data_IF_762759713636
#
_entry.id   IF_762759713636
#
_cell.length_a   1.000
_cell.length_b   1.000
_cell.length_c   1.000
_cell.angle_alpha   90.00
_cell.angle_beta   90.00
_cell.angle_gamma   90.00
#
_symmetry.space_group_name_H-M   'P 1'
#
loop_
_entity.id
_entity.type
_entity.pdbx_description
1 polymer ?
#
# COMPACT_ATOMS: atom_id res chain seq x y z
N UNK A 1 -8.42 48.51 -4.07
CA UNK A 1 -8.42 47.57 -3.22
C UNK A 1 -7.90 46.28 -3.27
N UNK A 2 -6.72 46.00 -2.69
CA UNK A 2 -5.69 44.89 -3.16
C UNK A 2 -6.62 44.11 -2.16
N UNK A 3 -7.74 43.65 -2.55
CA UNK A 3 -8.17 41.87 -1.75
C UNK A 3 -6.72 41.33 -1.00
N UNK A 4 -6.47 41.53 -0.10
CA UNK A 4 -4.87 40.53 0.40
C UNK A 4 -5.59 39.28 0.82
N UNK A 5 -4.98 38.89 -0.25
CA UNK A 5 -4.97 37.18 -0.17
C UNK A 5 -4.68 37.04 1.10
N UNK A 6 -5.77 35.81 1.72
CA UNK A 6 -5.48 35.32 2.98
C UNK A 6 -4.08 34.87 3.05
N UNK A 7 -3.20 34.88 4.94
CA UNK A 7 -2.29 34.93 5.38
C UNK A 7 -1.82 33.47 4.73
N UNK A 8 -2.84 32.64 4.74
CA UNK A 8 -2.76 30.73 4.39
C UNK A 8 -2.77 30.57 3.52
N UNK A 9 -3.45 31.05 2.38
CA UNK A 9 -2.98 31.45 1.02
C UNK A 9 -1.75 31.22 0.73
N UNK A 10 -1.00 32.81 0.92
CA UNK A 10 0.23 32.88 0.80
C UNK A 10 1.26 32.24 1.39
N UNK A 11 1.01 31.52 2.61
CA UNK A 11 2.36 30.01 3.11
C UNK A 11 1.87 29.02 2.40
N UNK A 12 1.12 28.91 1.86
CA UNK A 12 0.13 27.52 0.87
C UNK A 12 1.24 27.60 -0.52
N UNK A 13 0.66 29.02 -1.20
CA UNK A 13 1.93 29.00 -2.68
C UNK A 13 3.06 28.61 -2.95
N UNK A 14 3.92 28.46 -2.32
CA UNK A 14 5.50 27.87 -2.12
C UNK A 14 5.31 26.35 -1.78
N UNK A 15 4.32 25.84 -1.34
CA UNK A 15 4.60 24.54 -0.71
C UNK A 15 3.73 23.54 -1.86
N UNK A 16 4.52 22.89 -2.23
CA UNK A 16 3.99 21.93 -3.47
C UNK A 16 3.04 20.71 -3.01
N UNK A 17 2.13 21.22 -2.13
CA UNK A 17 0.89 20.19 -1.67
C UNK A 17 -0.41 20.41 -2.51
N UNK A 18 -0.74 19.13 -3.11
CA UNK A 18 -2.20 19.45 -2.73
C UNK A 18 -3.54 19.12 -1.76
N UNK A 19 -4.29 20.58 -1.56
CA UNK A 19 -4.92 20.45 -0.55
C UNK A 19 -6.35 19.44 -0.28
N UNK A 20 -6.89 19.17 -1.25
CA UNK A 20 -7.57 18.02 -1.34
C UNK A 20 -7.03 16.96 -0.80
N UNK A 21 -5.93 16.19 -1.71
CA UNK A 21 -5.49 14.98 -1.22
C UNK A 21 -4.82 14.91 0.30
N UNK A 22 -4.38 16.42 0.85
CA UNK A 22 -3.98 16.17 1.84
C UNK A 22 -4.50 16.45 3.42
N UNK A 23 -5.73 16.60 2.51
CA UNK A 23 -6.80 16.48 4.04
C UNK A 23 -7.50 15.03 3.88
N UNK A 24 -7.68 14.56 2.70
CA UNK A 24 -8.17 13.14 2.69
C UNK A 24 -7.00 12.18 3.50
N UNK A 25 -5.88 12.72 3.44
CA UNK A 25 -4.44 11.42 4.37
C UNK A 25 -4.63 12.18 5.76
N UNK A 26 -4.95 13.15 5.75
CA UNK A 26 -5.15 13.89 7.49
C UNK A 26 -6.26 13.16 7.84
N UNK A 27 -7.85 13.28 6.81
CA UNK A 27 -8.96 12.56 7.47
C UNK A 27 -8.58 10.66 8.01
N UNK A 28 -8.16 10.54 6.90
CA UNK A 28 -7.82 9.10 7.28
C UNK A 28 -7.02 8.08 7.66
N UNK A 29 -5.98 9.11 8.27
CA UNK A 29 -5.04 8.80 9.45
C UNK A 29 -5.56 9.01 10.80
N UNK A 30 -6.02 10.49 10.95
CA UNK A 30 -6.75 10.70 12.65
C UNK A 30 -7.91 9.55 12.54
N UNK A 31 -9.11 9.00 11.53
CA UNK A 31 -9.49 7.89 11.95
C UNK A 31 -8.99 6.66 12.45
N UNK A 32 -8.03 6.09 11.62
CA UNK A 32 -7.29 5.38 12.15
C UNK A 32 -6.75 5.49 13.32
N UNK A 33 -6.13 6.31 13.75
CA UNK A 33 -5.53 6.96 15.22
C UNK A 33 -6.65 6.31 16.20
N UNK A 34 -7.74 6.82 15.97
CA UNK A 34 -8.66 6.70 16.62
C UNK A 34 -8.86 5.20 17.31
N UNK A 35 -9.33 4.39 16.03
CA UNK A 35 -9.50 2.98 16.17
C UNK A 35 -8.39 2.38 16.35
N UNK A 36 -7.00 2.51 16.68
CA UNK A 36 -5.25 1.98 16.98
C UNK A 36 -5.64 2.33 18.41
N UNK A 37 -6.38 3.43 18.83
CA UNK A 37 -6.27 3.57 20.53
C UNK A 37 -6.89 2.66 21.00
N UNK A 38 -8.03 2.30 20.73
CA UNK A 38 -9.09 1.34 20.72
C UNK A 38 -8.68 0.20 20.68
N UNK A 39 -8.43 -0.17 19.91
CA UNK A 39 -7.96 -1.57 19.27
C UNK A 39 -6.51 -1.95 20.46
N UNK A 40 -5.98 -1.13 21.07
CA UNK A 40 -4.36 -1.17 21.73
C UNK A 40 -5.06 -1.24 23.24
N UNK A 41 -6.66 -1.34 23.52
CA UNK A 41 -6.92 -1.63 24.93
C UNK A 41 -6.40 -0.07 25.78
N UNK A 42 -6.26 1.49 24.70
CA UNK A 42 -5.93 2.51 25.73
C UNK A 42 -4.37 2.58 25.32
N UNK A 43 -3.64 1.71 24.99
CA UNK A 43 -1.92 1.57 25.02
C UNK A 43 -1.24 2.83 24.80
N UNK A 44 -0.56 3.85 25.95
CA UNK A 44 -0.18 4.63 25.71
C UNK A 44 0.87 4.94 24.95
N UNK A 45 1.43 3.40 25.09
CA UNK A 45 3.07 3.05 24.20
C UNK A 45 2.72 2.93 22.81
N UNK A 46 1.89 2.27 22.85
CA UNK A 46 1.68 2.32 20.80
C UNK A 46 0.51 3.45 20.92
N UNK A 47 -0.17 4.30 21.14
CA UNK A 47 -0.61 5.50 20.23
C UNK A 47 0.96 6.60 20.46
N UNK A 48 1.63 6.28 21.57
CA UNK A 48 2.86 7.65 21.34
C UNK A 48 3.72 7.47 20.00
N UNK A 49 3.90 5.80 20.26
CA UNK A 49 4.28 5.50 18.92
C UNK A 49 3.99 5.61 17.43
N UNK A 50 2.45 5.36 17.18
CA UNK A 50 1.65 6.22 16.43
C UNK A 50 1.76 7.24 16.15
N UNK A 51 1.63 8.41 16.65
CA UNK A 51 1.98 10.03 16.78
C UNK A 51 3.65 10.08 15.94
N UNK A 52 4.58 9.35 16.64
CA UNK A 52 6.04 9.99 15.96
C UNK A 52 5.92 9.20 14.27
N UNK A 53 5.20 7.76 14.23
CA UNK A 53 5.07 7.40 12.92
C UNK A 53 4.17 8.58 11.95
N UNK A 54 3.04 8.83 12.41
CA UNK A 54 2.40 9.75 11.69
C UNK A 54 3.62 11.04 11.82
N UNK A 55 4.02 11.61 12.37
CA UNK A 55 4.22 12.97 12.24
C UNK A 55 6.14 12.90 11.35
N UNK A 56 6.77 11.45 11.33
CA UNK A 56 7.81 11.34 10.30
C UNK A 56 7.63 10.82 8.76
N UNK A 57 6.08 10.25 8.75
CA UNK A 57 5.48 9.74 7.29
C UNK A 57 4.88 11.67 6.67
N UNK A 58 4.06 12.54 7.84
CA UNK A 58 4.03 13.70 7.12
C UNK A 58 4.71 14.29 6.85
N UNK A 59 6.56 14.48 7.29
CA UNK A 59 7.86 15.06 7.07
C UNK A 59 8.33 14.90 6.17
N UNK A 60 8.40 13.31 5.75
CA UNK A 60 8.27 12.52 4.51
C UNK A 60 7.78 13.05 3.43
N UNK A 61 6.70 13.03 3.61
CA UNK A 61 5.96 13.10 2.44
C UNK A 61 6.28 14.86 1.88
N UNK A 62 6.41 15.86 2.84
CA UNK A 62 5.95 17.66 2.84
C UNK A 62 7.77 17.38 1.85
N UNK A 63 8.58 16.44 2.44
CA UNK A 63 10.00 16.99 1.81
C UNK A 63 10.09 16.27 0.48
N UNK A 64 9.83 15.35 0.03
CA UNK A 64 9.26 14.16 -1.31
C UNK A 64 8.56 15.35 -1.96
N UNK A 65 7.31 15.83 -1.85
CA UNK A 65 6.77 16.60 -2.22
C UNK A 65 6.92 18.23 -2.88
N UNK A 66 8.21 18.32 -2.65
CA UNK A 66 8.65 19.52 -2.85
C UNK A 66 10.20 19.47 -3.88
N UNK A 67 10.39 18.23 -4.12
CA UNK A 67 11.59 17.78 -4.91
C UNK A 67 10.71 17.61 -6.40
N UNK A 68 11.48 18.26 -7.30
CA UNK A 68 10.65 18.04 -8.79
C UNK A 68 10.54 16.65 -9.15
N UNK A 69 9.93 16.23 -10.15
CA UNK A 69 9.56 15.04 -11.19
C UNK A 69 10.65 14.68 -11.52
N UNK A 70 11.37 15.37 -11.79
CA UNK A 70 13.00 15.16 -12.67
C UNK A 70 14.11 14.49 -11.79
N UNK A 71 13.95 14.88 -10.73
CA UNK A 71 14.90 14.13 -9.36
C UNK A 71 14.53 12.93 -9.43
N UNK A 72 13.48 12.44 -9.22
CA UNK A 72 12.87 11.20 -8.77
C UNK A 72 13.18 10.05 -10.17
N UNK A 73 13.29 10.39 -11.52
CA UNK A 73 13.89 10.18 -12.61
C UNK A 73 15.33 9.68 -12.59
N UNK A 74 15.87 10.82 -12.03
CA UNK A 74 17.45 10.55 -12.29
C UNK A 74 17.76 9.53 -11.21
N UNK A 75 16.85 9.18 -9.69
CA UNK A 75 17.23 8.59 -8.54
C UNK A 75 16.85 7.12 -9.14
N UNK A 76 15.23 7.07 -9.83
CA UNK A 76 14.69 5.87 -9.84
C UNK A 76 15.85 4.46 -9.82
N UNK A 77 16.99 4.84 -11.10
CA UNK A 77 17.69 3.50 -10.77
C UNK A 77 18.19 2.96 -9.68
N UNK A 78 19.05 3.97 -9.18
CA UNK A 78 19.81 3.47 -7.70
C UNK A 78 18.49 2.98 -7.17
N UNK A 79 17.41 3.83 -6.41
CA UNK A 79 16.51 3.01 -5.72
C UNK A 79 16.19 1.92 -5.80
N UNK A 80 16.31 1.18 -7.19
CA UNK A 80 15.78 0.27 -7.53
C UNK A 80 17.22 -1.08 -7.37
N UNK A 81 18.26 -0.51 -7.50
CA UNK A 81 19.24 -1.43 -7.44
C UNK A 81 19.33 -1.31 -5.81
N UNK A 82 19.38 -0.63 -4.91
CA UNK A 82 19.39 -0.03 -3.73
C UNK A 82 18.62 -1.05 -2.83
N UNK A 83 17.12 -1.05 -3.36
CA UNK A 83 16.29 -2.45 -3.39
C UNK A 83 16.65 -3.75 -3.32
N UNK A 84 16.77 -3.88 -4.61
CA UNK A 84 17.49 -4.99 -4.84
C UNK A 84 18.56 -6.11 -3.71
N UNK A 85 19.37 -5.41 -3.92
CA UNK A 85 20.50 -5.39 -3.39
C UNK A 85 20.27 -5.67 -1.44
N UNK A 86 19.49 -4.53 -0.97
CA UNK A 86 18.31 -4.94 0.50
C UNK A 86 17.99 -6.45 0.46
N UNK A 87 17.20 -6.27 -0.57
CA UNK A 87 16.81 -7.94 -0.50
C UNK A 87 17.29 -8.71 -0.03
N UNK A 88 18.58 -9.21 -1.16
CA UNK A 88 18.88 -10.02 -1.23
C UNK A 88 19.69 -10.01 0.05
N UNK A 89 20.46 -8.74 0.76
CA UNK A 89 21.01 -8.81 1.84
C UNK A 89 20.32 -9.35 3.11
N UNK A 90 18.80 -8.74 2.78
CA UNK A 90 17.73 -9.52 3.72
C UNK A 90 17.73 -10.97 4.24
N UNK A 91 18.17 -12.01 2.98
CA UNK A 91 18.09 -13.57 2.92
C UNK A 91 18.98 -13.77 3.48
N UNK A 92 20.46 -12.94 3.27
CA UNK A 92 21.60 -13.61 4.48
C UNK A 92 21.80 -12.91 5.73
N UNK A 93 21.53 -11.97 6.32
CA UNK A 93 21.69 -11.16 7.49
C UNK A 93 20.01 -10.83 8.13
N UNK A 94 18.96 -11.17 7.70
CA UNK A 94 18.12 -10.48 7.93
C UNK A 94 17.27 -11.18 9.63
N UNK A 95 16.91 -10.58 10.13
CA UNK A 95 16.24 -10.88 12.07
C UNK A 95 14.92 -12.06 11.02
N UNK A 96 14.92 -13.07 11.97
CA UNK A 96 13.38 -13.83 11.45
C UNK A 96 12.45 -13.31 12.41
N UNK A 97 11.03 -12.83 12.36
CA UNK A 97 10.31 -12.95 12.92
C UNK A 97 9.15 -13.62 12.35
N UNK A 98 7.98 -14.38 13.25
CA UNK A 98 7.00 -14.72 12.48
C UNK A 98 7.15 -15.79 11.55
N UNK A 99 8.29 -16.78 11.82
CA UNK A 99 8.71 -17.60 10.84
C UNK A 99 9.41 -17.40 9.32
N UNK A 100 9.82 -16.05 9.37
CA UNK A 100 10.49 -15.49 7.83
C UNK A 100 11.51 -14.12 8.19
N UNK A 101 12.31 -14.39 6.81
CA UNK A 101 13.33 -13.35 7.50
C UNK A 101 12.77 -12.29 6.50
N UNK A 102 12.69 -11.05 7.29
CA UNK A 102 11.93 -9.92 6.16
C UNK A 102 12.84 -8.79 7.01
N UNK A 103 13.20 -8.39 8.22
CA UNK A 103 13.47 -7.30 8.62
C UNK A 103 14.80 -7.65 8.99
N UNK A 104 15.44 -6.38 8.70
CA UNK A 104 17.20 -5.74 8.72
C UNK A 104 16.97 -4.71 10.29
N UNK A 105 17.31 -5.59 11.75
CA UNK A 105 17.52 -4.90 12.69
C UNK A 105 18.65 -3.92 12.47
N UNK A 106 18.71 -2.95 12.69
CA UNK A 106 20.05 -1.62 12.64
C UNK A 106 20.55 -1.17 14.08
N UNK A 107 19.93 -1.96 15.04
CA UNK A 107 19.95 -1.79 16.55
C UNK A 107 18.82 -0.87 17.13
N UNK A 108 18.94 0.39 16.39
CA UNK A 108 17.74 1.62 16.30
C UNK A 108 16.93 1.47 16.11
N UNK A 109 16.61 1.01 14.61
CA UNK A 109 15.90 1.60 13.75
C UNK A 109 15.36 -0.79 13.17
N UNK A 110 14.29 -1.01 13.32
CA UNK A 110 14.23 -2.06 12.49
C UNK A 110 13.31 -1.55 10.66
N UNK A 111 14.09 -1.75 9.70
CA UNK A 111 13.54 -1.25 8.88
C UNK A 111 13.45 -2.49 8.01
N UNK A 112 11.94 -2.78 6.93
CA UNK A 112 11.53 -3.79 5.86
C UNK A 112 11.76 -3.22 4.65
N UNK A 113 12.89 -4.09 3.86
CA UNK A 113 13.39 -3.50 2.58
C UNK A 113 12.58 -3.75 1.46
N UNK A 114 11.41 -4.18 1.42
CA UNK A 114 10.44 -4.72 0.31
C UNK A 114 9.29 -3.38 0.75
N UNK A 115 9.39 -2.89 1.66
CA UNK A 115 8.70 -1.12 1.61
C UNK A 115 9.18 -0.44 0.97
N UNK A 116 10.69 0.15 0.94
CA UNK A 116 10.95 1.07 -0.19
C UNK A 116 10.77 0.58 -1.98
N UNK A 117 11.16 -1.25 -1.91
CA UNK A 117 11.02 -2.00 -3.29
C UNK A 117 9.57 -1.63 -3.62
N UNK A 118 8.38 -1.51 -3.12
CA UNK A 118 7.34 -0.99 -3.37
C UNK A 118 6.86 0.27 -4.27
N UNK A 119 7.88 1.18 -3.92
CA UNK A 119 8.08 2.23 -4.11
C UNK A 119 9.20 2.59 -5.62
N UNK A 120 10.23 1.93 -5.36
CA UNK A 120 11.19 1.80 -6.35
C UNK A 120 10.97 1.14 -7.71
N UNK A 121 9.78 0.23 -7.87
CA UNK A 121 9.97 -0.91 -8.46
C UNK A 121 8.82 0.03 -10.02
N UNK A 122 8.05 0.96 -9.23
CA UNK A 122 6.39 1.24 -10.26
C UNK A 122 7.68 2.29 -10.67
N UNK A 123 7.76 3.15 -9.92
CA UNK A 123 9.13 4.41 -10.03
C UNK A 123 10.16 4.20 -11.04
N UNK A 124 11.07 2.77 -11.25
CA UNK A 124 12.25 2.60 -12.12
C UNK A 124 11.11 2.12 -13.49
N UNK A 125 9.96 1.29 -13.68
CA UNK A 125 9.58 1.03 -14.45
C UNK A 125 9.23 1.84 -15.18
N UNK A 126 8.42 2.97 -14.67
CA UNK A 126 7.89 4.34 -15.08
C UNK A 126 9.18 5.53 -15.93
N UNK A 127 9.95 5.34 -15.22
CA UNK A 127 11.39 5.64 -15.75
C UNK A 127 11.33 5.49 -17.09
N UNK A 128 11.19 3.81 -17.31
CA UNK A 128 11.94 3.44 -18.34
C UNK A 128 10.67 3.54 -19.58
N UNK A 129 9.35 3.33 -19.22
CA UNK A 129 8.39 3.08 -20.13
C UNK A 129 7.96 5.01 -20.34
N UNK A 130 7.75 5.62 -19.39
CA UNK A 130 7.80 7.29 -19.65
C UNK A 130 8.49 7.90 -20.11
N UNK A 131 9.76 7.78 -20.96
CA UNK A 131 10.80 8.13 -21.70
C UNK A 131 10.92 7.60 -23.16
N UNK A 132 9.69 6.35 -23.31
CA UNK A 132 9.53 6.16 -24.48
C UNK A 132 8.32 6.40 -25.76
N UNK A 133 7.89 6.10 -26.60
CA UNK A 133 6.93 6.02 -27.45
C UNK A 133 5.98 5.38 -26.56
N UNK A 134 4.69 5.56 -26.79
CA UNK A 134 3.64 5.10 -25.96
C UNK A 134 2.49 4.60 -27.45
N UNK A 135 2.46 3.57 -27.33
CA UNK A 135 2.46 2.16 -26.65
C UNK A 135 3.68 1.23 -26.84
N UNK A 136 4.37 0.96 -25.75
CA UNK A 136 5.60 0.15 -25.57
C UNK A 136 5.78 -0.99 -26.77
N UNK A 137 6.53 -1.12 -27.23
CA UNK A 137 7.26 -2.50 -28.12
C UNK A 137 6.86 -3.81 -27.27
N UNK A 138 7.02 -4.97 -27.98
CA UNK A 138 7.18 -6.07 -27.37
C UNK A 138 8.25 -6.20 -26.53
N UNK A 139 9.64 -5.81 -27.00
CA UNK A 139 10.81 -6.11 -26.25
C UNK A 139 10.58 -5.19 -25.19
N UNK A 140 9.93 -3.53 -24.98
CA UNK A 140 10.72 -2.94 -23.98
C UNK A 140 9.17 -3.66 -23.51
N UNK A 141 8.17 -3.94 -23.50
CA UNK A 141 7.65 -4.97 -22.35
C UNK A 141 7.88 -5.69 -21.72
N UNK A 142 8.86 -6.84 -22.48
CA UNK A 142 9.30 -7.71 -21.72
C UNK A 142 10.27 -7.55 -20.65
N UNK A 143 11.60 -6.33 -21.03
CA UNK A 143 12.22 -5.61 -20.29
C UNK A 143 11.64 -5.33 -18.77
N UNK A 144 10.23 -4.36 -18.84
CA UNK A 144 9.80 -3.87 -17.89
C UNK A 144 9.01 -5.31 -17.48
N UNK A 145 8.80 -6.43 -17.74
CA UNK A 145 8.36 -7.45 -16.47
C UNK A 145 9.87 -8.37 -16.19
N UNK A 146 11.07 -7.84 -16.75
CA UNK A 146 11.91 -8.91 -16.01
C UNK A 146 12.22 -7.36 -14.92
N UNK A 147 12.08 -6.19 -14.95
CA UNK A 147 12.08 -5.59 -14.01
C UNK A 147 10.90 -5.87 -12.63
N UNK A 148 9.87 -6.42 -13.18
CA UNK A 148 8.98 -6.73 -11.82
C UNK A 148 9.26 -7.81 -11.19
N UNK A 149 9.18 -9.24 -11.80
CA UNK A 149 9.59 -10.37 -11.80
C UNK A 149 10.56 -10.28 -10.99
N UNK A 150 11.68 -9.63 -10.76
CA UNK A 150 13.04 -10.14 -10.62
C UNK A 150 12.67 -9.77 -8.95
N UNK A 151 12.51 -8.20 -8.81
CA UNK A 151 11.80 -8.08 -7.26
C UNK A 151 11.04 -8.94 -6.57
N UNK A 152 10.12 -9.35 -7.22
CA UNK A 152 8.75 -9.88 -7.12
C UNK A 152 9.34 -11.52 -6.91
N UNK A 153 9.93 -12.13 -7.39
CA UNK A 153 10.56 -13.37 -6.73
C UNK A 153 11.24 -13.21 -5.40
N UNK A 154 12.67 -12.07 -5.23
CA UNK A 154 13.23 -12.38 -3.84
C UNK A 154 12.44 -11.50 -3.28
N UNK A 155 11.48 -10.95 -3.08
CA UNK A 155 10.37 -11.28 -1.78
C UNK A 155 9.94 -12.21 -1.80
N UNK A 156 8.81 -13.03 -2.63
CA UNK A 156 8.24 -14.06 -2.77
C UNK A 156 9.31 -15.52 -1.72
N UNK A 157 10.56 -15.30 -2.15
CA UNK A 157 11.67 -16.21 -1.24
C UNK A 157 11.37 -15.73 0.12
N UNK A 158 11.61 -14.62 0.50
CA UNK A 158 10.87 -14.06 2.31
C UNK A 158 10.00 -15.19 2.62
N UNK A 159 9.06 -15.77 2.22
CA UNK A 159 7.82 -16.36 2.40
C UNK A 159 6.81 -14.77 2.78
N UNK A 160 7.10 -13.96 2.10
CA UNK A 160 5.79 -12.75 1.84
C UNK A 160 5.13 -12.98 0.58
N UNK A 161 4.17 -13.32 0.70
CA UNK A 161 3.15 -13.50 -0.62
C UNK A 161 2.63 -12.18 -1.09
N UNK A 162 1.73 -11.89 0.73
CA UNK A 162 0.98 -10.27 0.75
C UNK A 162 1.77 -9.10 -0.21
N UNK A 163 3.56 -8.91 0.36
CA UNK A 163 4.05 -7.83 -0.23
C UNK A 163 4.16 -8.56 -1.84
N UNK A 164 4.80 -9.31 -2.07
CA UNK A 164 5.15 -9.70 -3.94
C UNK A 164 3.92 -9.54 -4.60
N UNK A 165 2.58 -9.87 -3.87
CA UNK A 165 1.59 -9.30 -5.05
C UNK A 165 1.48 -7.87 -5.06
N UNK A 166 1.74 -7.28 -3.77
CA UNK A 166 1.71 -5.85 -4.13
C UNK A 166 2.74 -5.23 -4.89
N UNK A 167 3.87 -5.55 -4.98
CA UNK A 167 5.01 -4.93 -5.42
C UNK A 167 4.95 -5.59 -7.43
N UNK A 168 4.71 -6.64 -7.43
CA UNK A 168 4.17 -7.21 -8.85
C UNK A 168 2.51 -6.50 -9.49
N UNK A 169 1.96 -6.12 -8.23
CA UNK A 169 0.75 -5.25 -9.16
C UNK A 169 1.06 -3.65 -9.43
N UNK A 170 2.16 -3.30 -8.72
CA UNK A 170 2.41 -1.80 -9.04
C UNK A 170 3.06 -1.55 -10.17
N UNK A 171 4.12 -2.29 -10.33
CA UNK A 171 4.77 -2.43 -11.42
C UNK A 171 4.06 -2.74 -12.52
N UNK A 172 3.22 -4.03 -12.88
CA UNK A 172 2.19 -4.10 -14.15
C UNK A 172 1.12 -2.66 -14.22
N UNK A 173 0.76 -2.19 -12.67
CA UNK A 173 0.01 -0.82 -13.02
C UNK A 173 0.76 0.19 -14.02
N UNK A 174 1.42 0.13 -13.85
CA UNK A 174 2.83 0.88 -15.07
C UNK A 174 2.40 0.23 -15.73
N UNK A 175 3.00 -0.56 -16.38
CA UNK A 175 2.70 -1.62 -17.80
C UNK A 175 1.41 -1.15 -18.13
N UNK A 176 0.38 -1.54 -17.87
CA UNK A 176 -0.77 -1.35 -18.57
C UNK A 176 -1.18 -0.02 -18.22
N UNK A 177 -1.00 0.88 -17.77
CA UNK A 177 -1.30 2.48 -18.10
C UNK A 177 -0.22 3.34 -18.74
N UNK A 178 1.04 2.80 -19.45
CA UNK A 178 1.45 2.51 -19.98
C UNK A 178 1.15 2.48 -21.80
N UNK A 179 -0.26 1.71 -21.57
CA UNK A 179 -1.05 1.60 -22.96
C UNK A 179 -0.97 -0.06 -23.28
N UNK A 180 -0.15 -0.89 -22.61
CA UNK A 180 -0.28 -2.00 -22.93
C UNK A 180 -1.72 -2.86 -23.44
N UNK A 181 -0.97 -3.63 -24.73
CA UNK A 181 -2.33 -4.54 -25.43
C UNK A 181 -2.94 -5.06 -24.16
N UNK A 182 -4.11 -5.28 -23.62
CA UNK A 182 -4.40 -6.14 -22.85
C UNK A 182 -4.63 -7.33 -22.76
N UNK A 183 -4.57 -7.90 -23.70
CA UNK A 183 -4.81 -9.55 -24.23
C UNK A 183 -2.86 -9.90 -23.98
N UNK A 184 -2.43 -8.95 -23.77
CA UNK A 184 -1.09 -8.92 -23.16
C UNK A 184 -1.09 -9.87 -21.69
N UNK A 185 -1.56 -8.59 -21.03
CA UNK A 185 -1.91 -8.85 -19.61
C UNK A 185 -2.31 -10.23 -19.55
N UNK A 186 -3.60 -9.74 -19.96
CA UNK A 186 -4.97 -11.34 -19.69
C UNK A 186 -3.50 -12.73 -20.48
N UNK A 187 -2.91 -12.96 -21.50
CA UNK A 187 -2.04 -13.98 -21.38
C UNK A 187 -1.11 -14.20 -20.62
N UNK A 188 -0.39 -13.03 -19.52
CA UNK A 188 0.61 -13.88 -18.52
C UNK A 188 -0.63 -14.32 -16.99
N UNK A 189 -1.87 -13.38 -16.95
CA UNK A 189 -2.25 -13.89 -16.22
C UNK A 189 -2.77 -15.57 -16.28
N UNK A 190 -3.25 -15.38 -17.55
CA UNK A 190 -3.83 -16.98 -17.44
C UNK A 190 -2.79 -18.11 -17.63
N UNK A 191 -1.60 -17.57 -18.22
CA UNK A 191 -0.03 -18.05 -18.12
C UNK A 191 0.27 -18.58 -16.18
N UNK A 192 -0.10 -17.51 -15.71
CA UNK A 192 0.93 -17.70 -14.29
C UNK A 192 -0.50 -19.06 -13.67
N UNK A 193 -1.76 -18.40 -14.06
CA UNK A 193 -3.06 -19.27 -13.60
C UNK A 193 -3.01 -20.47 -13.78
N UNK A 194 -2.61 -20.93 -15.10
CA UNK A 194 -2.43 -22.24 -15.46
C UNK A 194 -0.99 -22.80 -15.29
N UNK A 195 -0.31 -21.85 -14.48
CA UNK A 195 0.72 -22.79 -13.97
C UNK A 195 0.53 -22.98 -12.43
N UNK A 196 -0.84 -22.39 -11.80
CA UNK A 196 -0.89 -22.60 -10.11
C UNK A 196 -1.31 -24.15 -10.02
N UNK A 197 -1.86 -25.11 -11.40
CA UNK A 197 -2.08 -26.62 -10.31
C UNK A 197 -0.48 -26.83 -10.47
N UNK A 198 0.40 -26.72 -10.68
CA UNK A 198 1.67 -27.05 -11.09
C UNK A 198 2.32 -26.89 -9.82
N UNK A 199 2.26 -25.25 -9.51
CA UNK A 199 3.00 -25.16 -8.30
C UNK A 199 2.07 -25.61 -6.82
N UNK A 200 0.71 -25.54 -7.19
CA UNK A 200 -0.01 -26.64 -5.94
C UNK A 200 0.51 -27.99 -5.52
N UNK A 201 0.88 -28.99 -7.30
CA UNK A 201 1.20 -30.30 -6.75
C UNK A 201 2.70 -29.90 -6.57
N UNK A 202 4.05 -29.31 -6.89
CA UNK A 202 5.08 -29.83 -6.92
C UNK A 202 5.86 -28.54 -6.14
N UNK A 203 4.92 -27.46 -5.70
CA UNK A 203 6.17 -26.28 -5.13
C UNK A 203 6.01 -25.55 -3.87
N UNK A 204 4.21 -25.61 -4.06
CA UNK A 204 3.60 -25.47 -2.51
C UNK A 204 3.85 -26.25 -1.27
N UNK A 205 4.92 -25.33 -0.39
CA UNK A 205 4.70 -26.14 0.98
C UNK A 205 3.33 -26.40 1.86
N UNK A 206 3.17 -27.66 2.43
CA UNK A 206 2.12 -28.05 3.25
C UNK A 206 1.02 -26.60 4.03
N UNK A 207 2.47 -25.71 4.64
CA UNK A 207 1.38 -24.76 5.30
C UNK A 207 0.56 -23.58 4.19
N UNK A 208 1.36 -23.46 3.07
CA UNK A 208 0.67 -22.72 2.12
C UNK A 208 -0.85 -23.16 1.62
N UNK A 209 -0.62 -25.38 1.53
CA UNK A 209 -1.96 -25.30 1.18
C UNK A 209 -3.01 -25.14 1.86
N UNK A 210 -2.63 -24.82 3.18
CA UNK A 210 -2.88 -25.40 4.21
C UNK A 210 -4.15 -23.71 4.14
N UNK A 211 -3.44 -23.08 4.30
CA UNK A 211 -3.52 -21.34 4.38
C UNK A 211 -4.92 -21.18 2.86
N UNK A 212 -5.15 -21.79 1.73
CA UNK A 212 -5.79 -21.72 0.93
C UNK A 212 -6.76 -22.81 1.27
N UNK A 213 -6.77 -23.81 1.73
CA UNK A 213 -8.00 -24.75 1.97
C UNK A 213 -8.78 -24.18 3.36
N UNK A 214 -7.72 -23.72 4.46
CA UNK A 214 -8.62 -23.17 5.39
C UNK A 214 -9.41 -21.73 4.93
N UNK A 215 -9.35 -21.26 3.80
CA UNK A 215 -10.27 -20.18 3.20
C UNK A 215 -11.48 -21.01 2.89
N UNK A 216 -11.25 -22.11 1.71
CA UNK A 216 -12.34 -22.41 1.35
C UNK A 216 -13.17 -22.74 2.16
N UNK A 217 -12.80 -23.51 3.35
CA UNK A 217 -13.16 -24.33 4.52
C UNK A 217 -12.76 -23.97 6.03
N UNK A 218 -12.88 -22.72 6.66
CA UNK A 218 -12.56 -23.04 7.71
C UNK A 218 -12.45 -23.08 8.92
N UNK A 219 -14.14 -24.03 8.95
CA UNK A 219 -13.79 -25.17 10.03
C UNK A 219 -12.94 -26.00 10.14
N UNK A 220 -12.14 -26.55 9.54
CA UNK A 220 -11.17 -27.61 9.31
C UNK A 220 -9.86 -27.24 10.28
N UNK A 221 -9.67 -25.81 10.45
CA UNK A 221 -8.53 -25.32 11.41
C UNK A 221 -9.34 -24.25 12.35
N UNK A 222 -10.06 -25.07 13.51
CA UNK A 222 -10.61 -24.20 14.08
C UNK A 222 -9.88 -23.76 15.31
N UNK A 223 -8.79 -23.63 15.23
CA UNK A 223 -7.54 -23.27 16.80
C UNK A 223 -6.58 -22.34 15.96
N UNK A 224 -6.64 -22.05 14.36
CA UNK A 224 -5.51 -21.94 13.36
C UNK A 224 -6.11 -20.53 12.88
N UNK A 225 -5.66 -20.89 11.50
CA UNK A 225 -5.84 -19.19 10.54
C UNK A 225 -7.36 -19.52 10.41
N UNK A 226 -8.26 -20.44 10.58
CA UNK A 226 -10.06 -20.43 10.12
C UNK A 226 -10.54 -19.99 11.34
N UNK A 227 -10.55 -20.08 12.51
CA UNK A 227 -10.49 -19.12 13.91
C UNK A 227 -10.27 -17.77 13.77
N UNK A 228 -9.20 -17.20 13.30
CA UNK A 228 -9.16 -15.90 13.20
C UNK A 228 -10.24 -15.36 12.20
N UNK A 229 -10.32 -15.85 10.97
CA UNK A 229 -10.91 -15.44 9.92
C UNK A 229 -12.56 -15.42 9.92
N UNK A 230 -13.01 -16.11 11.19
CA UNK A 230 -14.12 -16.76 11.97
C UNK A 230 -14.91 -15.86 13.10
N UNK A 231 -13.49 -15.10 13.88
CA UNK A 231 -13.61 -14.00 14.74
C UNK A 231 -14.00 -12.95 13.99
N UNK A 232 -13.38 -12.88 13.33
CA UNK A 232 -13.41 -11.30 11.99
C UNK A 232 -14.53 -11.39 11.45
N UNK A 233 -15.33 -12.77 10.84
CA UNK A 233 -16.78 -12.18 10.63
C UNK A 233 -17.94 -11.98 11.66
N UNK A 234 -17.20 -12.58 12.75
CA UNK A 234 -18.30 -12.38 13.83
C UNK A 234 -18.14 -10.98 14.18
N UNK A 235 -16.76 -10.60 14.60
CA UNK A 235 -16.68 -8.68 15.05
C UNK A 235 -17.56 -7.91 13.80
N UNK A 236 -17.37 -8.12 12.86
CA UNK A 236 -17.87 -7.60 11.18
C UNK A 236 -19.60 -7.65 11.57
N UNK A 237 -20.10 -8.76 11.77
CA UNK A 237 -21.32 -9.00 11.60
C UNK A 237 -21.85 -8.38 12.80
N UNK A 238 -21.86 -8.08 14.28
CA UNK A 238 -21.94 -7.94 15.57
C UNK A 238 -22.20 -6.51 15.57
N UNK A 239 -21.09 -5.66 14.90
CA UNK A 239 -21.40 -4.69 14.89
C UNK A 239 -22.64 -3.72 14.41
N UNK A 240 -23.32 -4.33 13.63
CA UNK A 240 -24.79 -3.70 12.72
C UNK A 240 -24.36 -2.75 12.31
N UNK A 241 -25.65 -2.06 12.35
CA UNK A 241 -25.65 -0.38 11.62
C UNK A 241 -24.71 0.65 12.03
N UNK A 242 -24.91 0.52 13.54
CA UNK A 242 -24.72 1.76 14.40
C UNK A 242 -23.17 1.25 15.40
N UNK A 243 -22.72 -0.42 15.01
CA UNK A 243 -21.76 -0.62 15.76
C UNK A 243 -22.21 -0.47 17.73
N UNK A 244 -20.79 -1.60 17.94
CA UNK A 244 -21.03 -1.02 19.60
C UNK A 244 -20.66 0.08 20.58
N UNK A 245 -20.46 0.77 19.85
CA UNK A 245 -19.67 1.95 20.40
C UNK A 245 -18.39 2.01 20.57
N UNK A 246 -17.61 2.67 20.87
CA UNK A 246 -15.81 3.59 21.23
C UNK A 246 -15.63 2.06 22.44
N UNK A 247 -14.41 1.96 22.18
CA UNK A 247 -13.85 1.02 23.26
C UNK A 247 -15.11 -0.37 23.72
N UNK A 248 -16.13 -0.52 22.73
CA UNK A 248 -17.25 -1.30 23.23
C UNK A 248 -16.98 -2.59 22.59
N UNK A 249 -16.00 -3.03 21.48
CA UNK A 249 -15.85 -4.03 20.90
C UNK A 249 -15.20 -5.61 21.77
N UNK A 250 -16.21 -6.44 21.97
CA UNK A 250 -15.94 -7.33 23.03
C UNK A 250 -15.02 -8.59 21.97
N UNK A 251 -14.99 -8.98 20.84
CA UNK A 251 -13.40 -9.72 20.26
C UNK A 251 -12.24 -8.92 20.20
N UNK A 252 -12.60 -7.06 19.94
CA UNK A 252 -11.25 -6.73 19.86
C UNK A 252 -10.82 -6.34 21.10
N UNK A 253 -11.18 -6.40 22.01
CA UNK A 253 -10.43 -6.05 23.34
C UNK A 253 -10.17 -7.53 24.50
N UNK A 254 -11.07 -8.49 23.72
CA UNK A 254 -10.82 -9.85 24.24
C UNK A 254 -9.45 -10.61 23.55
N UNK A 255 -8.92 -10.19 22.73
CA UNK A 255 -7.63 -10.66 22.06
C UNK A 255 -7.93 -12.37 21.23
N UNK A 256 -9.48 -12.02 21.15
CA UNK A 256 -9.69 -13.05 19.65
C UNK A 256 -9.46 -13.21 18.60
N UNK A 257 -9.32 -11.82 18.25
CA UNK A 257 -8.62 -11.27 16.90
C UNK A 257 -7.28 -11.39 16.70
N UNK A 258 -6.43 -11.97 15.55
CA UNK A 258 -4.73 -12.00 16.02
C UNK A 258 -4.55 -10.36 15.49
N UNK A 259 -3.50 -9.77 16.25
CA UNK A 259 -2.80 -8.95 15.61
C UNK A 259 -4.22 -7.83 15.23
N UNK A 260 -4.79 -7.31 16.01
CA UNK A 260 -5.97 -6.45 15.80
C UNK A 260 -5.45 -5.19 15.46
N UNK A 261 -4.60 -4.74 16.19
CA UNK A 261 -4.20 -3.28 15.72
C UNK A 261 -2.91 -3.34 14.27
N UNK A 262 -2.96 -4.26 13.53
CA UNK A 262 -2.23 -4.09 12.48
C UNK A 262 -3.30 -5.09 11.16
N UNK A 263 -3.45 -6.26 11.29
CA UNK A 263 -4.41 -7.12 9.64
C UNK A 263 -5.56 -7.03 9.82
N UNK A 264 -6.00 -6.89 11.36
CA UNK A 264 -7.56 -7.29 11.64
C UNK A 264 -8.23 -5.85 11.99
N UNK A 265 -7.70 -4.33 12.01
CA UNK A 265 -7.81 -3.14 12.67
C UNK A 265 -8.95 -2.84 11.60
N UNK A 266 -9.65 -3.55 10.56
CA UNK A 266 -10.90 -3.34 9.82
C UNK A 266 -12.01 -3.95 10.59
N UNK A 267 -12.16 -5.20 11.03
CA UNK A 267 -12.93 -6.29 11.80
C UNK A 267 -12.95 -5.35 13.06
N UNK A 268 -12.14 -4.43 13.79
CA UNK A 268 -11.86 -3.94 15.07
C UNK A 268 -13.33 -2.41 14.41
N UNK A 269 -12.99 -1.60 13.79
CA UNK A 269 -13.34 -0.65 13.52
C UNK A 269 -15.39 -1.19 12.91
N UNK A 270 -15.42 -1.99 12.30
CA UNK A 270 -16.63 -2.41 12.17
C UNK A 270 -17.30 -3.23 12.72
N UNK A 271 -16.59 -3.47 13.99
CA UNK A 271 -17.37 -4.01 15.44
C UNK A 271 -18.05 -2.40 16.32
N UNK A 272 -16.89 -1.88 16.07
CA UNK A 272 -17.51 -0.46 17.28
C UNK A 272 -18.30 0.44 16.47
N UNK A 273 -17.56 0.52 14.99
CA UNK A 273 -18.70 1.79 14.49
C UNK A 273 -19.36 1.16 13.30
N UNK A 274 -19.78 0.38 12.76
CA UNK A 274 -20.57 -0.75 12.68
C UNK A 274 -20.59 0.00 11.08
N UNK A 275 -21.79 -0.70 10.28
CA UNK A 275 -21.61 -0.14 8.71
C UNK A 275 -21.96 1.43 8.11
N UNK A 276 -22.18 2.13 9.09
CA UNK A 276 -22.05 3.85 9.29
C UNK A 276 -20.11 3.96 9.27
N UNK A 277 -19.72 3.75 10.44
CA UNK A 277 -18.12 3.38 10.03
C UNK A 277 -17.72 2.89 8.94
N UNK A 278 -18.10 2.00 8.71
CA UNK A 278 -17.60 1.45 7.13
C UNK A 278 -17.83 2.26 5.64
N UNK A 279 -19.06 2.96 5.86
CA UNK A 279 -19.29 3.61 4.82
C UNK A 279 -18.54 5.14 4.76
N UNK A 280 -18.18 5.58 5.48
CA UNK A 280 -17.11 6.88 6.38
C UNK A 280 -15.65 6.35 5.97
N UNK A 281 -15.32 5.42 6.50
CA UNK A 281 -14.03 4.72 5.57
C UNK A 281 -13.49 4.67 4.49
N UNK A 282 -14.90 3.97 3.75
CA UNK A 282 -14.55 3.81 2.39
C UNK A 282 -14.62 5.05 1.76
N UNK A 283 -15.56 5.73 2.08
CA UNK A 283 -16.02 7.36 1.31
C UNK A 283 -14.39 8.14 1.51
N UNK A 284 -13.71 8.23 2.30
CA UNK A 284 -12.79 9.11 3.14
C UNK A 284 -11.64 8.37 1.57
N UNK A 285 -11.23 6.79 1.60
CA UNK A 285 -10.63 5.86 0.78
C UNK A 285 -10.72 6.36 -0.72
N UNK A 286 -11.78 6.42 -1.20
CA UNK A 286 -12.45 6.62 -2.51
C UNK A 286 -12.58 8.28 -2.79
N UNK A 287 -12.53 9.20 -1.78
CA UNK A 287 -12.26 10.41 -2.20
C UNK A 287 -10.50 10.85 -2.40
N UNK A 288 -9.59 9.87 -1.47
CA UNK A 288 -8.19 9.92 -1.92
C UNK A 288 -8.08 9.64 -3.15
N UNK A 289 -8.87 8.07 -3.88
CA UNK A 289 -7.73 7.55 -4.72
C UNK A 289 -8.88 8.32 -6.10
N UNK A 290 -9.87 9.19 -6.09
CA UNK A 290 -10.27 9.65 -6.75
C UNK A 290 -9.21 11.21 -7.36
N UNK A 291 -8.92 11.44 -6.40
CA UNK A 291 -8.24 12.62 -5.88
C UNK A 291 -7.08 12.65 -6.77
N UNK A 292 -6.29 11.56 -6.54
CA UNK A 292 -4.67 10.37 -6.55
C UNK A 292 -4.90 10.48 -8.48
N UNK A 293 -6.08 9.63 -8.83
CA UNK A 293 -6.73 9.82 -10.31
C UNK A 293 -7.08 11.14 -11.49
N UNK A 294 -7.20 11.72 -10.83
CA UNK A 294 -7.22 13.29 -11.15
C UNK A 294 -6.29 14.01 -11.38
N UNK A 295 -4.99 13.79 -10.38
CA UNK A 295 -4.08 14.49 -10.45
C UNK A 295 -2.77 13.54 -11.68
N UNK A 296 -3.49 12.22 -11.64
CA UNK A 296 -2.78 11.04 -12.62
C UNK A 296 -3.08 11.79 -13.93
N UNK A 297 -4.41 11.96 -14.46
CA UNK A 297 -4.77 12.16 -15.66
C UNK A 297 -4.25 13.70 -15.98
N UNK A 298 -4.75 14.32 -15.19
CA UNK A 298 -3.84 16.08 -15.33
C UNK A 298 -2.55 16.60 -15.32
N UNK A 299 -1.76 14.83 -15.35
CA UNK A 299 -0.09 14.90 -14.99
C UNK A 299 0.41 15.44 -16.78
N UNK A 300 1.24 16.31 -16.70
CA UNK A 300 1.81 16.90 -18.20
C UNK A 300 2.50 15.77 -18.88
N UNK A 301 3.48 15.24 -18.08
CA UNK A 301 4.05 14.20 -18.70
C UNK A 301 3.95 12.95 -18.48
N UNK A 302 4.17 11.62 -19.47
CA UNK A 302 4.22 10.52 -19.58
C UNK A 302 4.39 10.10 -18.36
N UNK A 303 5.45 9.76 -17.67
CA UNK A 303 6.47 9.33 -16.32
C UNK A 303 5.17 9.92 -15.67
N UNK A 304 4.76 11.12 -15.25
CA UNK A 304 4.26 11.64 -14.27
C UNK A 304 2.36 10.53 -14.12
N UNK A 305 1.92 10.67 -15.48
CA UNK A 305 0.87 10.21 -16.01
C UNK A 305 0.59 8.83 -15.30
N UNK A 306 1.34 8.02 -15.67
CA UNK A 306 1.74 6.27 -15.21
C UNK A 306 2.01 6.61 -13.66
N UNK A 307 2.67 6.83 -13.44
CA UNK A 307 3.78 6.84 -12.32
C UNK A 307 2.28 6.99 -11.07
N UNK A 308 1.63 8.49 -11.07
CA UNK A 308 0.61 8.86 -10.06
C UNK A 308 -0.32 7.94 -10.36
N UNK A 309 -1.19 7.52 -11.54
CA UNK A 309 -1.94 6.49 -11.75
C UNK A 309 -1.86 5.31 -11.26
N UNK A 310 -0.67 4.48 -11.45
CA UNK A 310 -0.05 3.21 -11.00
C UNK A 310 0.41 3.10 -9.15
N UNK A 311 0.63 4.30 -8.82
CA UNK A 311 0.72 4.36 -7.12
C UNK A 311 -0.44 4.84 -6.73
N UNK A 312 -1.86 5.76 -6.97
CA UNK A 312 -2.96 5.28 -6.65
C UNK A 312 -3.64 4.16 -7.06
N UNK A 313 -3.62 3.07 -7.83
CA UNK A 313 -4.00 2.26 -8.31
C UNK A 313 -3.60 0.77 -7.06
N UNK A 314 -2.37 0.97 -6.90
CA UNK A 314 -2.02 0.18 -5.95
C UNK A 314 -2.29 0.36 -4.28
N UNK A 315 -2.45 1.67 -4.01
CA UNK A 315 -3.30 2.04 -3.04
C UNK A 315 -4.42 1.70 -2.68
N UNK A 316 -5.28 1.74 -3.97
CA UNK A 316 -6.62 0.89 -4.12
C UNK A 316 -6.64 -0.43 -3.62
N UNK A 317 -5.64 -1.44 -4.30
CA UNK A 317 -5.60 -2.77 -4.23
C UNK A 317 -5.06 -2.97 -2.61
N UNK A 318 -4.17 -2.43 -2.07
CA UNK A 318 -3.96 -2.47 -0.13
C UNK A 318 -5.54 -2.40 0.09
N UNK A 319 -6.38 -1.36 -0.29
CA UNK A 319 -7.48 -1.44 0.61
C UNK A 319 -8.43 -2.30 0.27
N UNK A 320 -8.47 -3.05 -1.20
CA UNK A 320 -9.51 -4.23 -1.76
C UNK A 320 -8.67 -5.12 -0.99
N UNK A 321 -7.48 -5.79 -0.61
CA UNK A 321 -6.80 -6.60 -0.32
C UNK A 321 -7.00 -6.86 0.98
N UNK A 322 -6.96 -5.99 2.08
CA UNK A 322 -7.20 -5.90 3.48
C UNK A 322 -8.57 -6.05 3.94
N UNK A 323 -9.38 -5.59 3.24
CA UNK A 323 -11.00 -5.59 3.46
C UNK A 323 -11.58 -7.39 2.97
N UNK A 324 -11.13 -7.72 1.37
CA UNK A 324 -11.22 -8.63 1.14
C UNK A 324 -10.35 -10.11 2.05
N UNK A 325 -9.38 -9.91 2.41
CA UNK A 325 -8.60 -10.69 3.89
C UNK A 325 -9.57 -10.72 5.09
N UNK A 326 -9.94 -9.45 5.69
CA UNK A 326 -10.67 -9.74 6.69
C UNK A 326 -11.95 -9.82 6.84
N UNK A 327 -13.16 -9.95 5.82
CA UNK A 327 -14.37 -10.27 5.47
C UNK A 327 -14.15 -11.75 5.38
N UNK A 328 -12.98 -12.54 4.98
CA UNK A 328 -12.90 -13.63 4.65
C UNK A 328 -13.53 -13.80 2.84
N UNK A 329 -13.15 -13.28 1.98
CA UNK A 329 -13.51 -12.64 0.24
C UNK A 329 -11.92 -13.60 -0.37
N UNK A 330 -10.55 -12.87 0.55
CA UNK A 330 -9.53 -13.44 -0.02
C UNK A 330 -8.50 -13.78 1.15
N UNK A 331 -7.38 -15.34 1.34
CA UNK A 331 -6.60 -15.57 1.66
C UNK A 331 -6.51 -14.42 2.68
N UNK A 332 -5.58 -15.29 3.83
CA UNK A 332 -4.90 -14.22 4.66
C UNK A 332 -3.81 -14.39 4.10
N UNK A 333 -3.35 -13.04 3.72
CA UNK A 333 -2.06 -13.12 3.15
C UNK A 333 -1.18 -11.39 4.22
N UNK A 334 -1.52 -11.20 5.01
CA UNK A 334 -1.03 -10.18 6.11
C UNK A 334 -0.90 -8.92 5.47
N UNK A 335 -1.91 -8.12 4.83
CA UNK A 335 -1.15 -6.96 4.04
C UNK A 335 -2.08 -5.73 5.45
N UNK A 336 -1.47 -5.01 5.71
CA UNK A 336 -2.11 -3.66 6.80
C UNK A 336 -2.81 -2.55 5.97
N UNK A 337 -3.85 -2.77 6.24
CA UNK A 337 -4.88 -1.05 5.92
C UNK A 337 -4.11 -0.25 5.66
N UNK A 338 -4.18 0.06 4.60
CA UNK A 338 -3.15 1.49 4.23
C UNK A 338 -3.72 2.90 5.29
N UNK A 339 -2.66 3.82 5.86
CA UNK A 339 -2.66 4.61 6.41
C UNK A 339 -3.81 4.25 7.85
N UNK A 340 -4.03 3.25 7.75
CA UNK A 340 -5.09 2.98 8.81
C UNK A 340 -4.38 2.40 9.84
N UNK A 341 -4.43 1.24 9.78
CA UNK A 341 -3.43 0.20 10.84
C UNK A 341 -2.27 0.60 11.26
N UNK A 342 -1.74 -0.24 12.06
CA UNK A 342 -0.42 -0.03 12.91
C UNK A 342 0.66 -0.49 11.94
N UNK A 343 1.78 -0.20 11.64
CA UNK A 343 2.92 -0.41 11.00
C UNK A 343 3.48 0.78 10.36
N UNK A 344 4.73 1.58 10.92
CA UNK A 344 5.66 2.31 10.65
C UNK A 344 6.39 2.47 9.34
N UNK A 345 6.96 1.37 9.28
CA UNK A 345 7.85 1.56 7.79
C UNK A 345 6.55 1.71 6.50
N UNK A 346 5.51 0.65 6.74
CA UNK A 346 4.43 1.27 5.65
C UNK A 346 3.64 1.91 5.89
N UNK A 347 3.63 2.88 6.96
CA UNK A 347 3.03 4.38 7.20
C UNK A 347 3.77 5.03 6.04
N UNK A 348 5.02 5.29 6.50
CA UNK A 348 6.15 6.49 6.34
C UNK A 348 6.13 6.36 4.62
N UNK A 349 6.23 4.87 3.34
CA UNK A 349 6.36 4.65 2.67
C UNK A 349 4.87 4.56 1.81
N UNK A 350 3.38 4.22 2.03
CA UNK A 350 2.57 5.18 1.85
C UNK A 350 2.36 6.50 2.02
N UNK A 351 3.20 7.40 2.79
CA UNK A 351 3.00 8.86 3.09
C UNK A 351 4.49 9.03 1.69
N UNK A 352 5.30 8.89 1.47
CA UNK A 352 6.51 8.98 0.56
C UNK A 352 5.91 8.95 -0.86
N UNK A 353 4.86 7.66 -1.04
CA UNK A 353 3.93 7.44 -2.30
C UNK A 353 2.97 8.86 -2.28
N UNK A 354 2.57 9.40 -2.13
CA UNK A 354 1.70 10.36 -1.72
C UNK A 354 2.41 11.73 -2.16
N UNK A 355 3.43 11.69 -1.44
CA UNK A 355 4.75 12.82 -1.52
C UNK A 355 5.39 13.31 -2.90
N UNK A 356 5.17 12.09 -3.30
CA UNK A 356 5.50 11.75 -4.93
C UNK A 356 4.40 12.30 -6.09
N UNK A 357 3.21 11.72 -5.44
CA UNK A 357 1.85 12.26 -6.35
C UNK A 357 2.02 13.54 -6.45
N UNK A 358 1.54 14.18 -5.12
CA UNK A 358 1.40 16.18 -5.41
C UNK A 358 2.90 16.49 -5.41
N UNK A 359 4.14 15.84 -5.94
CA UNK A 359 5.24 16.63 -6.64
C UNK A 359 4.77 16.63 -8.10
N UNK A 360 4.17 15.77 -8.77
CA UNK A 360 4.11 15.52 -9.86
C UNK A 360 2.87 16.72 -10.53
N UNK A 361 1.53 16.95 -9.26
CA UNK A 361 0.95 17.65 -9.53
C UNK A 361 1.31 19.14 -9.66
N UNK A 362 2.31 19.57 -9.06
CA UNK A 362 2.44 20.72 -8.80
C UNK A 362 3.43 21.75 -9.41
N UNK A 363 4.38 20.92 -9.84
CA UNK A 363 5.54 20.76 -10.42
C UNK A 363 5.21 20.87 -12.25
N UNK A 364 4.43 21.91 -12.04
CA UNK A 364 4.40 22.38 -13.70
C UNK A 364 5.33 22.87 -14.19
N UNK A 365 5.67 22.17 -15.45
CA UNK A 365 6.37 22.62 -16.37
C UNK A 365 5.98 23.67 -16.90
N UNK A 366 6.38 25.32 -17.02
CA UNK A 366 5.73 26.23 -17.70
C UNK A 366 6.72 26.02 -19.12
N UNK A 367 5.86 25.75 -19.91
CA UNK A 367 5.57 25.48 -21.18
C UNK A 367 6.10 28.09 -21.47
N UNK A 368 7.45 28.34 -21.42
CA UNK A 368 7.60 29.47 -21.84
C UNK A 368 7.20 29.11 -23.32
N UNK A 369 5.78 29.80 -23.99
CA UNK A 369 5.26 30.31 -24.65
C UNK A 369 6.42 31.67 -25.35
N UNK A 370 7.45 30.78 -26.30
CA UNK A 370 8.19 31.73 -26.74
C UNK A 370 7.72 32.28 -27.92
N UNK A 371 7.31 34.03 -27.65
CA UNK A 371 7.13 34.89 -28.85
C UNK A 371 7.21 34.81 -29.68
#
# INVERSE_FOLDING_TARGET
MEEKTPLWLRLWKPLHLDFWLLLGLIAITGYGMLILYSASGGSESMFRNRIIQVFLGFTVMLVMAQLPPKFYQRIAPYLYLVGLILLILVDAIGTTSKGAQRWLDLGFIRFQPSEIVKLAVPLMVAVYLGNRPLPPKLSETFIAIAMIIVPTLLVAIQPDLGTSILVSASGLFVVFLAGMNWWLILAAVVGLAGFIPIMWLYLMHDYQRTRVLTLLDPEKDPLGAGYHILQSKIAIGSGGIWGKGWMQGTQSQLEFLPEPHTDFIFAVMSEEHGMVGFGILIAIYMFIIVRGLMIAVNAQTSFGRILAGATTLIFFVYLFVNIGMVSGILPVVGVPLPLFSYGGTSYVAIMASFGLIMSIHTHRTRFINGN
#
